data_IF_178399778712
#
_entry.id   IF_178399778712
#
_cell.length_a   1.000
_cell.length_b   1.000
_cell.length_c   1.000
_cell.angle_alpha   90.00
_cell.angle_beta   90.00
_cell.angle_gamma   90.00
#
_symmetry.space_group_name_H-M   'P 1'
#
loop_
_entity.id
_entity.type
_entity.pdbx_description
1 polymer ?
#
# COMPACT_ATOMS: atom_id res chain seq x y z
N UNK A 1 -1.83 42.13 12.19
CA UNK A 1 -2.85 40.96 12.52
C UNK A 1 -2.30 39.62 11.74
N UNK A 2 -1.76 38.56 12.64
CA UNK A 2 -1.61 37.77 11.96
C UNK A 2 -2.37 36.28 11.65
N UNK A 3 -2.27 36.26 9.93
CA UNK A 3 -3.24 35.64 9.98
C UNK A 3 -3.07 34.00 9.95
N UNK A 4 -4.17 33.52 10.74
CA UNK A 4 -4.03 32.03 10.98
C UNK A 4 -2.93 31.23 9.83
N UNK A 5 -1.81 30.86 10.00
CA UNK A 5 -1.31 29.83 8.85
C UNK A 5 -2.13 28.47 8.31
N UNK A 6 -2.82 28.39 7.87
CA UNK A 6 -3.73 27.29 7.07
C UNK A 6 -3.01 26.17 7.59
N UNK A 7 -3.81 25.00 8.36
CA UNK A 7 -3.38 23.61 8.46
C UNK A 7 -2.75 22.88 7.60
N UNK A 8 -1.77 22.73 7.53
CA UNK A 8 -0.63 21.79 6.55
C UNK A 8 -1.67 20.79 6.47
N UNK A 9 -2.48 20.77 5.23
CA UNK A 9 -3.18 18.89 5.10
C UNK A 9 -2.15 18.47 5.64
N UNK A 10 -2.20 17.66 6.92
CA UNK A 10 -1.84 16.61 7.57
C UNK A 10 -2.80 14.97 7.19
N UNK A 11 -2.07 14.31 6.99
CA UNK A 11 -2.90 12.85 7.35
C UNK A 11 -3.93 12.21 8.78
N UNK A 12 -4.51 11.94 8.64
CA UNK A 12 -5.07 11.43 10.09
C UNK A 12 -4.72 10.45 10.05
N UNK A 13 -4.81 10.15 11.49
CA UNK A 13 -4.60 8.31 12.26
C UNK A 13 -5.05 7.64 11.45
N UNK A 14 -6.84 7.43 10.68
CA UNK A 14 -7.07 6.98 10.07
C UNK A 14 -6.50 6.42 8.61
N UNK A 15 -6.23 7.24 7.90
CA UNK A 15 -5.27 7.93 6.82
C UNK A 15 -4.24 6.40 6.96
N UNK A 16 -3.25 6.64 8.01
CA UNK A 16 -2.05 6.02 7.79
C UNK A 16 -2.46 4.48 8.44
N UNK A 17 -3.62 3.92 9.13
CA UNK A 17 -4.10 3.00 9.27
C UNK A 17 -4.27 2.36 8.26
N UNK A 18 -5.00 2.94 7.50
CA UNK A 18 -5.27 2.59 5.43
C UNK A 18 -4.53 1.92 4.91
N UNK A 19 -3.45 3.34 4.68
CA UNK A 19 -2.25 3.15 3.82
C UNK A 19 -1.49 1.39 4.50
N UNK A 20 -1.44 1.41 5.88
CA UNK A 20 -0.59 0.42 6.71
C UNK A 20 -1.52 -1.19 6.43
N UNK A 21 -2.63 -0.85 6.61
CA UNK A 21 -3.90 -2.23 6.20
C UNK A 21 -3.53 -2.55 4.80
N UNK A 22 -3.37 -1.67 3.70
CA UNK A 22 -3.15 -1.93 2.75
C UNK A 22 -1.65 -2.97 2.13
N UNK A 23 -0.70 -2.14 2.75
CA UNK A 23 0.32 -2.82 2.66
C UNK A 23 0.22 -4.35 3.36
N UNK A 24 0.24 -3.78 4.70
CA UNK A 24 0.05 -5.47 5.24
C UNK A 24 -0.89 -6.78 4.36
N UNK A 25 -2.31 -6.23 3.40
CA UNK A 25 -2.83 -6.85 2.91
C UNK A 25 -1.84 -7.18 1.61
N UNK A 26 -1.35 -6.55 1.07
CA UNK A 26 -0.39 -6.67 -0.39
C UNK A 26 0.96 -7.97 0.57
N UNK A 27 1.46 -7.82 1.34
CA UNK A 27 2.43 -8.48 2.38
C UNK A 27 1.82 -10.39 1.93
N UNK A 28 1.02 -10.23 2.52
CA UNK A 28 0.09 -11.50 2.84
C UNK A 28 -0.31 -12.08 1.58
N UNK A 29 -1.08 -11.35 0.79
CA UNK A 29 -1.29 -11.61 -1.09
C UNK A 29 -0.16 -12.32 -1.34
N UNK A 30 1.47 -11.08 -1.50
CA UNK A 30 2.59 -12.04 -2.15
C UNK A 30 2.83 -13.17 -1.27
N UNK A 31 2.87 -13.32 -0.11
CA UNK A 31 3.39 -14.91 0.94
C UNK A 31 2.61 -15.58 0.20
N UNK A 32 1.46 -15.59 -0.13
CA UNK A 32 0.16 -16.35 -0.40
C UNK A 32 0.87 -16.90 -1.87
N UNK A 33 0.79 -15.83 -2.83
CA UNK A 33 0.90 -16.22 -4.24
C UNK A 33 2.42 -17.13 -4.28
N UNK A 34 3.31 -16.73 -3.54
CA UNK A 34 4.61 -17.47 -3.52
C UNK A 34 3.99 -18.91 -3.28
N UNK A 35 3.51 -19.39 -2.10
CA UNK A 35 3.48 -20.79 -1.61
C UNK A 35 2.33 -20.97 -2.81
N UNK A 36 1.47 -20.50 -3.52
CA UNK A 36 0.77 -21.63 -4.13
C UNK A 36 1.62 -21.32 -5.36
N UNK A 37 2.42 -20.88 -6.22
CA UNK A 37 3.21 -20.92 -7.04
C UNK A 37 4.12 -21.67 -6.88
N UNK A 38 4.97 -21.92 -5.54
CA UNK A 38 6.07 -23.29 -5.17
C UNK A 38 5.08 -24.43 -4.98
N UNK A 39 3.78 -24.92 -4.66
CA UNK A 39 2.74 -25.80 -4.64
C UNK A 39 2.23 -26.25 -6.06
N UNK A 40 2.81 -25.22 -6.94
CA UNK A 40 2.10 -26.30 -8.66
C UNK A 40 2.79 -27.15 -9.05
N UNK A 41 2.09 -27.87 -9.92
CA UNK A 41 2.57 -28.98 -10.40
C UNK A 41 3.54 -28.76 -11.68
N UNK A 42 3.53 -27.37 -12.35
CA UNK A 42 4.42 -26.96 -13.18
C UNK A 42 4.78 -25.40 -12.97
N UNK A 43 5.85 -25.04 -14.10
CA UNK A 43 6.12 -23.46 -14.14
C UNK A 43 5.10 -22.75 -14.89
N UNK A 44 3.92 -23.15 -15.85
CA UNK A 44 3.41 -22.91 -16.02
C UNK A 44 2.21 -22.25 -15.55
N UNK A 45 1.51 -23.48 -14.65
CA UNK A 45 0.46 -23.34 -13.42
C UNK A 45 1.34 -22.32 -12.47
N UNK A 46 2.20 -22.07 -11.83
CA UNK A 46 3.23 -21.43 -11.08
C UNK A 46 3.01 -19.84 -12.04
N UNK A 47 3.15 -19.56 -12.95
CA UNK A 47 3.26 -18.21 -13.79
C UNK A 47 1.75 -17.79 -13.97
N UNK A 48 1.12 -18.45 -14.32
CA UNK A 48 -0.37 -18.38 -14.00
C UNK A 48 -1.27 -17.92 -12.99
N UNK A 49 -0.73 -18.69 -11.76
CA UNK A 49 -1.05 -18.36 -10.30
C UNK A 49 -0.37 -16.70 -10.22
N UNK A 50 0.71 -16.63 -10.32
CA UNK A 50 1.18 -15.52 -10.06
C UNK A 50 0.60 -14.01 -10.42
N UNK A 51 0.40 -14.19 -11.95
CA UNK A 51 -0.24 -13.76 -12.86
C UNK A 51 -1.46 -13.27 -12.20
N UNK A 52 -2.34 -14.06 -12.11
CA UNK A 52 -3.90 -13.56 -11.73
C UNK A 52 -4.15 -13.54 -9.99
N UNK A 53 -3.11 -13.58 -9.02
CA UNK A 53 -2.84 -12.77 -8.01
C UNK A 53 -2.11 -11.61 -7.94
N UNK A 54 -1.38 -11.04 -8.43
CA UNK A 54 -1.09 -10.02 -9.20
C UNK A 54 -1.65 -8.93 -9.66
N UNK A 55 -3.21 -9.64 -10.26
CA UNK A 55 -3.90 -8.71 -10.89
C UNK A 55 -5.01 -8.43 -9.88
N UNK A 56 -5.50 -9.37 -9.00
CA UNK A 56 -6.18 -9.17 -8.20
C UNK A 56 -5.99 -8.48 -6.89
N UNK A 57 -4.66 -8.49 -6.56
CA UNK A 57 -3.42 -7.70 -5.28
C UNK A 57 -3.78 -6.00 -5.97
N UNK A 58 -3.11 -5.93 -7.40
CA UNK A 58 -3.57 -4.82 -8.06
C UNK A 58 -4.55 -3.87 -8.11
N UNK A 59 -5.71 -4.55 -8.01
CA UNK A 59 -6.98 -4.48 -8.03
C UNK A 59 -7.60 -3.69 -7.20
N UNK A 60 -7.82 -4.65 -5.75
CA UNK A 60 -7.82 -4.20 -4.55
C UNK A 60 -6.99 -3.21 -4.25
N UNK A 61 -5.74 -3.03 -4.07
CA UNK A 61 -4.81 -2.13 -4.38
C UNK A 61 -5.31 -0.63 -4.34
N UNK A 62 -5.41 -0.69 -6.40
CA UNK A 62 -6.29 0.62 -6.43
C UNK A 62 -7.73 0.88 -5.90
N UNK A 63 -8.50 0.11 -5.41
CA UNK A 63 -9.60 0.48 -4.75
C UNK A 63 -9.52 1.06 -3.18
N UNK A 64 -8.33 0.77 -2.68
CA UNK A 64 -8.27 0.91 -1.48
C UNK A 64 -7.26 2.20 -1.62
N UNK A 65 -7.01 2.97 -2.46
CA UNK A 65 -5.79 3.34 -2.53
C UNK A 65 -7.20 4.93 -3.19
N UNK A 66 -8.39 4.52 -4.39
CA UNK A 66 -8.98 5.46 -4.28
C UNK A 66 -9.95 5.55 -3.04
N UNK A 67 -9.76 5.34 -1.90
CA UNK A 67 -10.68 5.09 -0.21
C UNK A 67 -9.91 6.15 0.21
N UNK A 68 -8.75 6.64 -0.22
CA UNK A 68 -7.61 7.38 0.93
C UNK A 68 -7.43 8.71 -0.18
N UNK A 69 -7.23 9.52 0.36
CA UNK A 69 -6.95 11.10 -0.28
C UNK A 69 -5.54 10.94 -0.40
N UNK A 70 -5.49 11.37 -1.97
CA UNK A 70 -4.10 11.82 -2.43
C UNK A 70 -3.10 12.14 -1.18
N UNK A 71 -3.55 13.45 -0.66
CA UNK A 71 -2.68 14.64 0.00
C UNK A 71 -2.21 13.55 1.01
N UNK A 72 -2.93 12.76 1.52
CA UNK A 72 -2.68 12.11 2.94
C UNK A 72 -1.86 11.40 2.77
N UNK A 73 -1.61 10.70 1.30
CA UNK A 73 -0.20 9.55 0.81
C UNK A 73 0.88 10.32 0.66
N UNK A 74 0.97 11.68 -0.25
CA UNK A 74 1.62 12.67 0.05
C UNK A 74 2.33 12.94 1.49
N UNK A 75 1.65 13.46 2.24
CA UNK A 75 2.02 13.89 3.66
C UNK A 75 3.05 12.30 4.35
N UNK A 76 2.10 11.50 4.31
CA UNK A 76 2.52 9.93 4.36
C UNK A 76 3.80 9.61 4.63
N UNK A 77 4.15 9.66 2.96
CA UNK A 77 5.68 9.69 2.42
C UNK A 77 6.93 10.65 3.21
N UNK A 78 6.46 12.10 3.10
CA UNK A 78 7.42 12.99 3.69
C UNK A 78 7.59 12.50 5.14
N UNK A 79 6.49 12.38 5.79
CA UNK A 79 6.96 12.08 7.46
C UNK A 79 8.22 11.23 7.26
N UNK A 80 7.77 10.22 6.18
CA UNK A 80 8.96 8.84 6.40
C UNK A 80 10.35 8.86 5.90
N UNK A 81 10.13 10.12 4.40
CA UNK A 81 11.52 10.49 4.44
C UNK A 81 12.11 11.37 5.57
N UNK A 82 11.61 11.93 6.19
CA UNK A 82 11.72 12.71 7.32
C UNK A 82 12.69 11.71 8.37
N UNK A 83 11.91 11.00 8.96
CA UNK A 83 12.51 9.90 9.95
C UNK A 83 13.41 9.53 9.13
N UNK A 84 13.65 8.64 8.13
CA UNK A 84 14.98 8.26 7.34
C UNK A 84 16.55 9.11 7.31
N UNK A 85 16.39 10.56 7.20
CA UNK A 85 17.13 11.29 7.36
C UNK A 85 17.69 11.95 8.52
N UNK A 86 17.09 11.21 9.48
CA UNK A 86 17.62 11.59 10.65
C UNK A 86 18.48 10.33 11.53
N UNK A 87 19.00 9.64 10.59
CA UNK A 87 19.43 8.66 10.98
C UNK A 87 21.26 8.69 10.62
#
# INVERSE_FOLDING_TARGET
MSEPTPPTPGYTPADKETVLGVLRRLGTAAAQAQREAAAAPNEAAAAEHLRRSREAVAEQARRDMLAIRPEAIAALHADMDADDDEK
#
